data_IF_897706414530
#
_entry.id   IF_897706414530
#
_cell.length_a   1.000
_cell.length_b   1.000
_cell.length_c   1.000
_cell.angle_alpha   90.00
_cell.angle_beta   90.00
_cell.angle_gamma   90.00
#
_symmetry.space_group_name_H-M   'P 1'
#
loop_
_entity.id
_entity.type
_entity.pdbx_description
1 polymer ?
#
# COMPACT_ATOMS: atom_id res chain seq x y z
N UNK A 1 3.47 38.04 -10.76
CA UNK A 1 4.68 37.54 -11.12
C UNK A 1 4.67 37.29 -12.83
N UNK A 2 5.85 37.66 -13.39
CA UNK A 2 6.25 37.54 -14.95
C UNK A 2 6.38 36.06 -15.03
N UNK A 3 5.44 35.22 -16.41
CA UNK A 3 5.96 33.89 -16.56
C UNK A 3 6.62 34.03 -17.34
N UNK A 4 7.39 32.83 -17.47
CA UNK A 4 8.91 32.99 -18.36
C UNK A 4 9.22 31.50 -18.89
N UNK A 5 9.60 31.02 -19.97
CA UNK A 5 9.67 29.55 -20.13
C UNK A 5 10.99 28.95 -19.35
N UNK A 6 10.13 27.67 -19.17
CA UNK A 6 11.58 26.50 -18.46
C UNK A 6 12.85 26.63 -19.33
N UNK A 7 12.74 26.23 -20.06
CA UNK A 7 13.61 26.11 -20.99
C UNK A 7 15.19 27.29 -20.79
N UNK A 8 15.09 28.56 -20.47
CA UNK A 8 15.67 29.57 -19.53
C UNK A 8 16.28 29.08 -18.87
N UNK A 9 16.33 28.04 -17.42
CA UNK A 9 16.76 27.90 -16.74
C UNK A 9 17.16 26.47 -16.49
N UNK A 10 17.04 25.92 -17.74
CA UNK A 10 17.28 24.23 -17.66
C UNK A 10 18.06 23.98 -18.67
N UNK A 11 19.02 23.22 -18.39
CA UNK A 11 20.08 23.16 -19.51
C UNK A 11 20.50 21.63 -19.54
N UNK A 12 20.02 20.91 -20.94
CA UNK A 12 20.24 19.08 -21.12
C UNK A 12 21.66 19.06 -21.25
N UNK A 13 21.74 17.54 -20.82
CA UNK A 13 23.54 17.21 -20.78
C UNK A 13 23.44 15.39 -21.13
N UNK A 14 23.92 15.12 -22.30
CA UNK A 14 23.81 13.90 -22.85
C UNK A 14 25.49 13.36 -22.71
N UNK A 15 26.24 13.71 -21.51
CA UNK A 15 27.54 12.79 -20.53
C UNK A 15 26.99 11.24 -21.12
N UNK A 16 27.88 10.52 -21.10
CA UNK A 16 27.41 8.91 -21.56
C UNK A 16 28.57 8.67 -20.12
N UNK A 17 28.56 6.88 -20.05
CA UNK A 17 29.62 6.25 -19.41
C UNK A 17 30.55 5.31 -20.66
N UNK A 18 31.23 6.21 -20.90
CA UNK A 18 32.17 5.92 -22.23
C UNK A 18 33.71 5.25 -21.67
N UNK A 19 33.59 6.03 -20.60
CA UNK A 19 34.95 5.20 -20.11
C UNK A 19 34.70 3.88 -18.99
N UNK A 20 33.39 3.42 -19.27
CA UNK A 20 32.77 2.78 -18.00
C UNK A 20 32.85 2.66 -16.37
N UNK A 21 33.71 3.97 -16.27
CA UNK A 21 33.68 4.40 -14.72
C UNK A 21 32.31 3.53 -14.00
N UNK A 22 31.22 3.23 -14.27
CA UNK A 22 30.19 3.25 -13.71
C UNK A 22 29.77 1.74 -14.14
N UNK A 23 29.58 0.67 -13.54
CA UNK A 23 28.94 -1.00 -13.24
C UNK A 23 27.62 -0.89 -13.43
N UNK A 24 26.82 -2.03 -13.20
CA UNK A 24 25.90 -2.49 -13.31
C UNK A 24 25.10 -2.06 -12.20
N UNK A 25 25.59 -2.01 -10.79
CA UNK A 25 25.11 -1.31 -9.70
C UNK A 25 24.56 0.20 -9.44
N UNK A 26 25.39 0.45 -10.66
CA UNK A 26 24.56 2.46 -11.03
C UNK A 26 23.49 2.40 -11.92
N UNK A 27 22.76 1.37 -12.13
CA UNK A 27 21.59 1.47 -13.65
C UNK A 27 20.45 1.74 -12.84
N UNK A 28 19.63 2.80 -13.08
CA UNK A 28 18.07 3.09 -12.23
C UNK A 28 17.25 2.89 -13.60
N UNK A 29 16.31 3.00 -12.98
CA UNK A 29 15.14 3.39 -13.74
C UNK A 29 14.53 4.25 -13.10
N UNK A 30 13.60 5.28 -14.45
CA UNK A 30 12.90 6.11 -13.81
C UNK A 30 10.93 5.65 -13.36
N UNK A 31 10.37 5.89 -12.75
CA UNK A 31 9.10 5.67 -12.54
C UNK A 31 8.22 7.19 -12.54
N UNK A 32 6.99 6.22 -12.84
CA UNK A 32 6.03 7.34 -13.01
C UNK A 32 5.58 8.32 -11.58
N UNK A 33 5.64 7.64 -10.72
CA UNK A 33 5.76 8.54 -8.90
C UNK A 33 7.14 9.25 -9.08
N UNK A 34 8.05 9.71 -10.09
CA UNK A 34 9.12 10.29 -10.22
C UNK A 34 10.13 10.03 -8.80
N UNK A 35 10.55 8.56 -9.00
CA UNK A 35 11.44 8.43 -8.26
C UNK A 35 12.50 7.61 -8.97
N UNK A 36 13.82 7.55 -8.22
CA UNK A 36 14.48 6.74 -8.88
C UNK A 36 14.44 5.25 -8.62
N UNK A 37 14.27 4.20 -9.04
CA UNK A 37 14.26 3.26 -8.60
C UNK A 37 14.87 2.38 -8.77
N UNK A 38 15.02 0.79 -8.65
CA UNK A 38 16.21 -0.41 -8.84
C UNK A 38 15.44 -0.95 -10.02
N UNK A 39 16.64 -0.99 -11.23
CA UNK A 39 15.90 -1.74 -12.85
C UNK A 39 15.74 -2.88 -12.52
N UNK A 40 14.61 -3.67 -13.30
CA UNK A 40 13.94 -4.62 -13.36
C UNK A 40 14.88 -5.46 -14.55
N UNK A 41 15.84 -4.58 -15.64
CA UNK A 41 15.88 -4.95 -16.38
C UNK A 41 17.19 -6.28 -16.19
N UNK A 42 17.45 -7.41 -16.96
CA UNK A 42 18.66 -8.04 -17.16
C UNK A 42 19.61 -7.29 -18.21
N UNK A 43 20.62 -7.24 -17.25
CA UNK A 43 21.86 -6.46 -17.99
C UNK A 43 22.63 -7.35 -18.09
N UNK A 44 22.62 -8.59 -18.28
CA UNK A 44 23.57 -9.14 -18.62
C UNK A 44 23.83 -9.27 -20.23
N UNK A 45 25.17 -8.78 -20.78
CA UNK A 45 25.75 -9.09 -22.13
C UNK A 45 25.28 -7.09 -22.61
N UNK A 46 24.64 -6.55 -21.68
CA UNK A 46 24.34 -5.16 -22.33
C UNK A 46 25.22 -3.95 -22.02
N UNK A 47 25.62 -2.95 -23.26
CA UNK A 47 27.03 -2.21 -23.30
C UNK A 47 26.60 -1.17 -22.44
N UNK A 48 26.62 -0.76 -21.47
CA UNK A 48 26.21 0.29 -20.47
C UNK A 48 27.51 1.57 -20.70
N UNK A 49 27.95 1.68 -22.08
CA UNK A 49 29.20 2.54 -22.08
C UNK A 49 27.91 3.91 -23.08
N UNK A 50 26.83 2.81 -23.52
CA UNK A 50 25.89 4.11 -23.90
C UNK A 50 24.67 4.87 -23.09
N UNK A 51 25.04 4.28 -21.80
CA UNK A 51 24.21 4.68 -21.24
C UNK A 51 24.25 6.00 -20.25
N UNK A 52 23.42 7.08 -20.33
CA UNK A 52 23.81 8.23 -19.57
C UNK A 52 23.92 8.67 -18.34
N UNK A 53 24.81 9.88 -18.09
CA UNK A 53 24.91 9.59 -16.86
C UNK A 53 24.25 10.68 -15.91
N UNK A 54 23.54 10.44 -14.82
CA UNK A 54 22.62 11.46 -14.17
C UNK A 54 23.83 11.50 -12.44
N UNK A 55 24.49 12.51 -12.56
CA UNK A 55 25.22 12.99 -11.48
C UNK A 55 24.29 13.44 -10.17
N UNK A 56 24.55 13.92 -9.16
CA UNK A 56 23.64 14.32 -8.64
C UNK A 56 23.28 15.79 -9.13
N UNK A 57 21.91 15.96 -8.36
CA UNK A 57 21.28 17.36 -9.24
C UNK A 57 20.61 17.21 -9.79
N UNK A 58 21.21 16.08 -11.21
CA UNK A 58 20.48 15.77 -12.09
C UNK A 58 18.55 15.65 -12.33
N UNK A 59 18.10 15.71 -13.16
CA UNK A 59 16.63 15.40 -13.63
C UNK A 59 17.01 14.32 -14.43
N UNK A 60 16.19 13.55 -14.49
CA UNK A 60 16.73 12.59 -15.57
C UNK A 60 14.53 12.34 -16.17
N UNK A 61 14.09 12.31 -17.46
CA UNK A 61 12.91 11.34 -17.76
C UNK A 61 13.09 10.88 -19.17
N UNK A 62 11.63 10.37 -19.13
CA UNK A 62 11.94 8.93 -20.99
C UNK A 62 10.39 9.79 -21.49
N UNK A 63 11.14 9.95 -22.41
CA UNK A 63 10.47 10.57 -23.36
C UNK A 63 8.75 9.87 -23.57
N UNK A 64 8.79 8.92 -23.60
CA UNK A 64 7.73 8.02 -24.89
C UNK A 64 7.41 8.00 -23.59
N UNK A 65 5.49 8.32 -23.38
CA UNK A 65 4.62 8.39 -22.59
C UNK A 65 3.16 7.37 -22.75
N UNK A 66 3.34 7.09 -24.13
CA UNK A 66 2.42 6.47 -24.47
C UNK A 66 1.94 4.77 -24.23
N UNK A 67 3.08 3.83 -22.95
CA UNK A 67 3.42 2.62 -22.42
C UNK A 67 2.69 3.37 -21.00
N UNK A 68 3.01 4.07 -20.80
CA UNK A 68 2.88 4.57 -19.31
C UNK A 68 1.32 5.34 -18.18
N UNK A 69 0.83 5.36 -19.13
CA UNK A 69 -0.73 6.05 -18.79
C UNK A 69 -0.32 7.38 -18.56
N UNK A 70 -0.92 8.20 -17.79
CA UNK A 70 -1.13 9.46 -17.69
C UNK A 70 0.10 10.10 -16.89
N UNK A 71 0.78 9.43 -16.59
CA UNK A 71 2.27 9.89 -15.70
C UNK A 71 3.35 9.58 -16.56
N UNK A 72 4.06 11.19 -16.47
CA UNK A 72 5.13 10.74 -16.99
C UNK A 72 6.37 10.15 -15.96
N UNK A 73 7.68 9.76 -16.61
CA UNK A 73 8.31 9.06 -15.97
C UNK A 73 9.59 10.01 -15.58
N UNK A 74 10.00 10.64 -14.77
CA UNK A 74 11.01 11.29 -14.28
C UNK A 74 11.39 10.94 -12.96
N UNK A 75 12.48 11.27 -12.57
CA UNK A 75 12.93 11.50 -11.69
C UNK A 75 14.29 12.64 -11.32
N UNK A 76 14.63 12.78 -10.29
CA UNK A 76 15.45 13.77 -9.44
C UNK A 76 16.50 13.29 -8.80
N UNK A 77 17.78 13.45 -8.81
CA UNK A 77 19.07 12.72 -8.08
C UNK A 77 19.28 13.95 -7.28
N UNK A 78 18.86 13.32 -5.88
CA UNK A 78 18.67 13.78 -4.64
C UNK A 78 19.76 13.10 -3.84
N UNK A 79 20.88 12.53 -4.46
CA UNK A 79 21.90 11.82 -3.85
C UNK A 79 22.74 12.47 -4.06
N UNK A 80 24.38 11.55 -3.15
CA UNK A 80 25.04 12.10 -3.88
C UNK A 80 25.98 11.31 -5.08
N UNK A 81 25.61 10.06 -5.24
CA UNK A 81 25.86 9.22 -6.47
C UNK A 81 25.51 9.57 -7.67
N UNK A 82 26.82 9.04 -8.84
CA UNK A 82 26.12 9.32 -9.80
C UNK A 82 25.42 7.98 -10.60
N UNK A 83 24.20 8.13 -11.30
CA UNK A 83 23.26 7.33 -11.11
C UNK A 83 23.71 6.82 -13.20
N UNK A 84 23.43 5.87 -13.18
CA UNK A 84 23.07 5.45 -15.19
C UNK A 84 21.90 5.02 -15.61
N UNK A 85 21.26 5.91 -16.20
CA UNK A 85 20.07 6.09 -16.90
C UNK A 85 20.02 5.14 -18.48
N UNK A 86 19.19 4.88 -18.92
CA UNK A 86 18.92 4.69 -20.22
C UNK A 86 19.22 5.42 -21.40
N UNK A 87 19.99 4.86 -22.51
CA UNK A 87 20.44 6.46 -23.79
C UNK A 87 19.39 6.44 -24.43
N UNK A 88 18.00 6.42 -24.00
CA UNK A 88 16.31 6.87 -24.72
C UNK A 88 15.70 8.46 -23.79
N UNK A 89 16.67 8.00 -22.41
CA UNK A 89 16.06 9.07 -20.78
C UNK A 89 17.08 10.44 -21.75
N UNK A 90 16.16 11.75 -21.28
CA UNK A 90 16.48 12.84 -21.45
C UNK A 90 16.94 13.20 -20.15
N UNK A 91 18.21 13.67 -19.84
CA UNK A 91 19.04 14.08 -18.48
C UNK A 91 19.21 15.62 -18.90
N UNK A 92 18.72 16.54 -17.77
CA UNK A 92 19.06 17.56 -17.73
C UNK A 92 19.69 18.56 -16.35
N UNK A 93 19.85 19.24 -15.90
CA UNK A 93 20.16 20.40 -14.91
C UNK A 93 19.47 21.46 -15.15
N UNK A 94 19.10 22.40 -13.99
CA UNK A 94 18.82 23.69 -13.51
C UNK A 94 19.71 24.66 -13.71
N UNK A 95 20.56 25.20 -14.56
CA UNK A 95 21.50 26.33 -14.72
C UNK A 95 21.87 27.09 -13.47
N UNK A 96 23.28 27.29 -13.43
CA UNK A 96 23.24 27.85 -12.20
C UNK A 96 23.35 29.14 -12.12
N UNK A 97 22.67 29.36 -10.91
CA UNK A 97 22.65 30.85 -10.90
C UNK A 97 21.43 31.46 -11.61
N UNK A 98 20.52 31.22 -12.17
CA UNK A 98 19.47 31.98 -12.45
C UNK A 98 18.39 31.62 -12.15
N UNK A 99 18.30 31.51 -10.71
CA UNK A 99 17.32 32.18 -9.96
C UNK A 99 16.09 30.97 -9.70
N UNK A 100 16.23 29.75 -9.74
CA UNK A 100 15.32 28.56 -9.72
C UNK A 100 16.19 27.56 -9.02
N UNK A 101 15.46 27.07 -8.12
CA UNK A 101 16.60 25.75 -7.54
C UNK A 101 15.61 24.73 -7.78
N UNK A 102 16.60 23.56 -7.90
CA UNK A 102 16.28 22.06 -8.62
C UNK A 102 15.12 21.19 -7.68
N UNK A 103 15.56 21.61 -6.49
CA UNK A 103 14.01 20.92 -5.22
C UNK A 103 13.07 21.66 -5.77
N UNK A 104 13.22 23.01 -5.99
CA UNK A 104 11.56 23.21 -6.16
C UNK A 104 11.00 23.16 -7.35
N UNK A 105 11.59 22.81 -8.46
CA UNK A 105 11.31 22.40 -9.87
C UNK A 105 10.87 20.97 -9.48
N UNK A 106 11.66 20.54 -8.70
CA UNK A 106 11.44 18.61 -8.50
C UNK A 106 9.96 18.49 -7.76
N UNK A 107 9.40 19.31 -7.30
CA UNK A 107 8.03 19.36 -6.49
C UNK A 107 6.80 20.24 -7.58
N UNK A 108 7.40 21.02 -8.44
CA UNK A 108 6.65 21.10 -9.11
C UNK A 108 6.37 20.09 -10.13
N UNK A 109 7.31 19.41 -10.74
CA UNK A 109 6.74 17.70 -11.06
C UNK A 109 6.18 17.55 -11.00
N UNK A 110 6.28 17.00 -9.35
CA UNK A 110 5.44 16.33 -8.78
C UNK A 110 3.76 16.48 -8.27
N UNK A 111 3.75 17.78 -9.05
CA UNK A 111 1.78 18.15 -9.23
C UNK A 111 1.17 17.11 -10.43
N UNK A 112 -0.14 17.00 -10.11
CA UNK A 112 -0.95 15.98 -11.01
C UNK A 112 -0.72 16.93 -12.24
N UNK A 113 -0.70 18.38 -12.18
CA UNK A 113 -0.57 19.36 -13.63
C UNK A 113 0.32 19.38 -14.14
N UNK A 114 1.53 19.07 -13.83
CA UNK A 114 2.43 18.63 -14.66
C UNK A 114 2.12 17.23 -15.46
N UNK A 115 2.05 16.31 -15.13
CA UNK A 115 1.86 15.29 -15.56
C UNK A 115 0.46 15.63 -16.53
N UNK A 116 -0.77 16.04 -16.74
CA UNK A 116 -2.06 16.71 -17.44
C UNK A 116 -0.92 17.48 -18.62
N UNK A 117 -0.32 18.04 -18.45
CA UNK A 117 0.77 18.99 -19.23
C UNK A 117 0.99 18.02 -20.24
N UNK A 118 2.03 17.14 -19.56
CA UNK A 118 2.61 16.28 -20.39
C UNK A 118 1.83 15.32 -21.39
N UNK A 119 0.65 14.64 -20.74
CA UNK A 119 -0.16 13.76 -21.54
C UNK A 119 -0.56 15.33 -22.53
N UNK A 120 -1.05 15.78 -22.32
CA UNK A 120 -1.72 17.22 -23.34
C UNK A 120 -0.61 17.11 -24.04
N UNK A 121 0.70 17.39 -24.31
CA UNK A 121 1.34 17.97 -24.74
C UNK A 121 2.77 17.01 -25.49
N UNK A 122 1.96 15.42 -25.44
CA UNK A 122 2.56 14.43 -26.03
C UNK A 122 2.16 13.88 -27.57
N UNK A 123 2.90 14.34 -28.52
CA UNK A 123 2.55 13.80 -29.43
C UNK A 123 3.18 12.33 -30.13
N UNK A 124 2.79 12.23 -31.96
CA UNK A 124 3.34 10.58 -32.36
C UNK A 124 2.06 9.53 -32.55
N UNK A 125 2.10 9.07 -33.88
CA UNK A 125 0.98 8.25 -34.26
C UNK A 125 1.54 6.48 -33.60
N UNK A 126 2.65 5.99 -33.30
CA UNK A 126 3.00 4.77 -32.94
C UNK A 126 3.09 4.82 -32.01
N UNK A 127 4.34 6.34 -30.93
CA UNK A 127 4.18 6.48 -29.40
C UNK A 127 4.01 7.95 -29.74
N UNK A 128 3.39 8.04 -28.32
CA UNK A 128 3.38 9.44 -27.88
C UNK A 128 4.44 9.91 -27.05
N UNK A 129 5.06 10.81 -27.41
CA UNK A 129 6.46 11.32 -26.93
C UNK A 129 6.31 13.04 -26.54
N UNK A 130 6.79 12.83 -25.18
CA UNK A 130 6.81 14.28 -24.71
C UNK A 130 8.53 14.87 -24.78
N UNK A 131 8.77 15.82 -25.60
CA UNK A 131 9.55 16.34 -26.32
C UNK A 131 10.46 16.84 -25.49
N UNK A 132 12.08 17.48 -25.78
CA UNK A 132 12.87 18.17 -25.40
C UNK A 132 12.22 19.66 -24.95
N UNK A 133 11.80 20.38 -26.56
CA UNK A 133 11.23 21.16 -26.69
C UNK A 133 9.54 21.64 -26.21
N UNK A 134 9.09 20.52 -25.97
CA UNK A 134 7.77 20.73 -25.25
C UNK A 134 8.12 20.30 -23.56
N UNK A 135 9.54 20.57 -22.86
CA UNK A 135 9.52 20.59 -21.58
C UNK A 135 10.27 21.89 -21.84
N UNK A 136 10.90 22.64 -22.52
CA UNK A 136 11.61 23.83 -22.77
C UNK A 136 10.33 24.89 -22.82
N UNK A 137 9.42 24.67 -23.14
CA UNK A 137 7.97 25.24 -23.39
C UNK A 137 7.10 25.77 -22.40
N UNK A 138 7.19 25.03 -21.51
CA UNK A 138 6.62 25.13 -20.22
C UNK A 138 6.74 26.27 -19.25
N UNK A 139 5.31 26.98 -19.04
CA UNK A 139 5.43 28.31 -18.30
C UNK A 139 5.57 27.99 -16.94
N UNK A 140 7.00 29.08 -16.51
CA UNK A 140 6.86 28.34 -15.04
C UNK A 140 6.54 30.27 -14.37
N UNK A 141 6.27 30.38 -13.42
CA UNK A 141 6.34 31.30 -12.65
C UNK A 141 7.60 31.38 -11.41
N UNK A 142 8.11 31.80 -11.45
CA UNK A 142 8.97 31.63 -10.25
C UNK A 142 8.85 33.05 -9.02
N UNK A 143 8.79 32.28 -7.76
CA UNK A 143 9.02 33.42 -6.97
C UNK A 143 10.83 33.22 -6.16
N UNK A 144 10.88 34.42 -5.41
CA UNK A 144 12.13 34.76 -5.04
C UNK A 144 12.68 33.31 -4.17
N UNK A 145 14.05 33.46 -4.35
CA UNK A 145 14.89 31.77 -3.88
C UNK A 145 14.35 31.78 -2.23
N UNK A 146 14.31 32.95 -1.17
CA UNK A 146 13.81 32.91 -0.19
C UNK A 146 12.40 31.94 -0.56
N UNK A 147 11.84 32.30 -1.17
CA UNK A 147 10.24 31.98 -0.97
C UNK A 147 10.41 30.53 -1.48
N UNK A 148 10.79 30.26 -2.54
CA UNK A 148 11.43 28.71 -2.74
C UNK A 148 12.02 27.90 -1.94
N UNK A 149 12.87 28.25 -1.38
CA UNK A 149 13.67 27.63 -0.25
C UNK A 149 12.36 27.44 1.22
N UNK A 150 11.32 27.99 1.42
CA UNK A 150 10.30 28.14 2.02
C UNK A 150 9.45 26.62 1.72
N UNK A 151 9.14 27.17 0.49
CA UNK A 151 8.13 25.92 0.03
C UNK A 151 8.99 24.82 0.41
N UNK A 152 10.25 24.69 -0.33
CA UNK A 152 11.03 23.31 -0.42
C UNK A 152 11.11 22.75 1.36
N UNK A 153 11.37 23.76 2.07
CA UNK A 153 11.26 23.09 3.56
C UNK A 153 10.33 22.64 4.13
N UNK A 154 9.17 23.17 3.65
CA UNK A 154 7.76 22.32 4.03
C UNK A 154 7.67 21.42 3.01
N UNK A 155 7.80 21.48 2.02
CA UNK A 155 7.30 20.10 1.29
C UNK A 155 8.29 18.62 1.51
N UNK A 156 9.76 19.06 1.72
CA UNK A 156 10.85 18.25 2.70
C UNK A 156 10.10 18.09 4.51
N UNK A 157 9.57 18.64 5.08
CA UNK A 157 9.15 18.01 6.28
C UNK A 157 7.76 17.54 6.18
N UNK A 158 6.53 17.77 5.31
CA UNK A 158 5.73 16.83 5.17
C UNK A 158 6.15 15.34 4.66
N UNK A 159 7.12 15.10 3.70
CA UNK A 159 7.96 14.18 2.92
C UNK A 159 8.47 13.00 4.06
N UNK A 160 9.11 14.05 5.11
CA UNK A 160 9.97 13.54 6.29
C UNK A 160 9.07 12.68 7.65
N UNK A 161 7.62 13.54 7.62
CA UNK A 161 6.76 13.44 8.48
C UNK A 161 5.79 11.97 8.49
N UNK A 162 5.36 11.73 6.74
CA UNK A 162 5.04 10.79 6.44
C UNK A 162 5.93 9.15 6.49
N UNK A 163 7.25 9.66 6.09
CA UNK A 163 8.21 8.27 6.16
C UNK A 163 8.37 8.15 7.95
N UNK A 164 8.59 8.99 8.78
CA UNK A 164 8.48 8.72 10.03
C UNK A 164 6.99 7.80 10.52
N UNK A 165 5.92 8.28 10.39
CA UNK A 165 4.70 7.48 10.25
C UNK A 165 4.28 6.32 9.77
N UNK A 166 4.60 6.11 8.08
CA UNK A 166 5.00 4.86 7.90
C UNK A 166 5.97 3.61 8.75
N UNK A 167 7.05 4.18 9.09
CA UNK A 167 7.84 3.58 9.98
C UNK A 167 7.37 3.11 11.25
N UNK A 168 6.59 3.91 11.75
CA UNK A 168 6.50 4.11 13.42
C UNK A 168 4.93 2.49 13.10
N UNK A 169 4.51 3.23 12.00
CA UNK A 169 3.28 1.77 11.73
C UNK A 169 3.86 0.07 11.53
N UNK A 170 4.96 0.24 10.85
CA UNK A 170 5.81 -1.02 10.93
C UNK A 170 6.28 -1.34 12.03
N UNK A 171 6.79 -0.52 12.90
CA UNK A 171 7.55 -1.17 13.95
C UNK A 171 6.07 -1.34 15.44
N UNK A 172 5.06 -0.58 15.09
CA UNK A 172 3.94 -1.03 15.70
C UNK A 172 3.74 -2.58 15.28
N UNK A 173 3.20 -2.80 14.13
CA UNK A 173 3.07 -4.22 13.59
C UNK A 173 3.83 -5.40 13.77
N UNK A 174 5.00 -4.59 13.83
CA UNK A 174 6.17 -5.71 14.13
C UNK A 174 6.06 -6.19 15.69
N UNK A 175 6.02 -5.34 16.20
CA UNK A 175 5.85 -5.54 18.22
C UNK A 175 4.64 -5.92 18.73
N UNK A 176 3.09 -5.97 17.83
CA UNK A 176 2.01 -7.05 17.84
C UNK A 176 2.44 -8.37 17.47
N UNK A 177 3.28 -8.62 16.20
CA UNK A 177 3.48 -9.81 16.01
C UNK A 177 4.50 -10.44 16.50
N UNK A 178 5.87 -9.60 17.11
CA UNK A 178 6.88 -10.61 18.06
C UNK A 178 5.79 -10.95 19.49
N UNK A 179 4.82 -10.16 20.14
CA UNK A 179 4.52 -10.47 21.37
C UNK A 179 3.64 -11.78 21.18
N UNK A 180 2.59 -11.52 19.89
CA UNK A 180 2.11 -13.01 19.38
C UNK A 180 2.33 -14.45 19.17
N UNK A 181 4.18 -13.93 18.75
CA UNK A 181 4.82 -14.87 18.77
C UNK A 181 5.50 -15.73 19.94
N UNK A 182 6.17 -14.45 20.73
CA UNK A 182 5.89 -14.86 22.22
C UNK A 182 5.14 -15.88 22.92
N UNK A 183 3.95 -15.54 22.61
CA UNK A 183 2.72 -16.30 23.93
C UNK A 183 2.43 -17.86 23.09
N UNK A 184 2.97 -17.50 21.50
CA UNK A 184 2.79 -19.17 20.66
C UNK A 184 3.76 -19.85 21.38
N UNK A 185 4.95 -19.64 22.43
CA UNK A 185 6.39 -20.22 22.91
C UNK A 185 5.95 -20.79 24.56
N UNK A 186 5.18 -19.40 25.16
CA UNK A 186 5.54 -19.34 26.26
C UNK A 186 3.84 -19.88 27.18
N UNK A 187 2.78 -20.17 26.28
CA UNK A 187 1.44 -19.43 27.19
C UNK A 187 0.71 -21.03 26.31
N UNK A 188 0.05 -21.50 27.33
CA UNK A 188 -1.06 -22.57 27.29
C UNK A 188 -1.77 -22.67 26.01
N UNK A 189 -1.93 -23.40 25.24
CA UNK A 189 -2.49 -23.57 23.87
C UNK A 189 -3.93 -24.03 23.97
N UNK A 190 -4.90 -23.22 23.29
CA UNK A 190 -6.20 -23.94 23.72
C UNK A 190 -6.89 -24.04 22.28
N UNK A 191 -7.38 -24.95 22.15
CA UNK A 191 -8.40 -24.96 20.49
C UNK A 191 -9.70 -24.06 20.35
N UNK A 192 -10.08 -24.01 19.14
CA UNK A 192 -11.21 -23.03 18.65
C UNK A 192 -12.49 -23.44 19.36
N UNK A 193 -12.53 -24.72 19.25
CA UNK A 193 -13.57 -25.66 19.37
C UNK A 193 -14.34 -25.31 21.10
N UNK A 194 -13.21 -24.90 22.00
CA UNK A 194 -13.29 -24.70 23.07
C UNK A 194 -13.77 -23.33 23.50
N UNK A 195 -13.07 -22.64 22.62
CA UNK A 195 -13.11 -20.90 22.98
C UNK A 195 -14.55 -20.19 22.49
N UNK A 196 -14.89 -21.15 20.95
CA UNK A 196 -16.20 -20.56 20.45
C UNK A 196 -17.01 -21.63 19.88
N UNK A 197 -18.28 -21.08 19.81
CA UNK A 197 -19.07 -22.04 19.55
C UNK A 197 -20.27 -21.56 18.58
N UNK A 198 -20.72 -22.58 17.51
CA UNK A 198 -21.35 -21.66 16.60
C UNK A 198 -23.04 -21.42 17.16
N UNK A 199 -23.28 -20.52 16.56
CA UNK A 199 -25.11 -19.91 17.17
C UNK A 199 -25.87 -19.30 15.62
N UNK A 200 -27.41 -20.09 15.60
CA UNK A 200 -27.79 -20.13 14.23
C UNK A 200 -29.11 -19.06 14.96
N UNK A 201 -29.23 -18.11 14.96
CA UNK A 201 -30.00 -16.85 15.01
C UNK A 201 -30.34 -16.41 13.71
N UNK A 202 -32.10 -16.67 13.05
CA UNK A 202 -32.12 -15.86 11.38
C UNK A 202 -33.09 -14.82 11.87
N UNK A 203 -32.68 -14.39 10.83
CA UNK A 203 -33.46 -12.81 10.40
C UNK A 203 -34.66 -13.09 10.12
N UNK A 204 -35.61 -14.45 10.81
CA UNK A 204 -37.01 -14.68 10.26
C UNK A 204 -38.00 -13.55 10.61
N UNK A 205 -37.52 -12.73 11.59
CA UNK A 205 -38.73 -11.81 11.40
C UNK A 205 -38.74 -10.11 10.81
N UNK A 206 -37.38 -10.52 10.20
CA UNK A 206 -36.93 -9.21 9.36
C UNK A 206 -36.53 -7.95 9.64
N UNK A 207 -35.96 -8.38 11.23
CA UNK A 207 -35.63 -6.94 11.65
C UNK A 207 -34.34 -6.42 11.57
N UNK A 208 -33.64 -7.02 10.23
CA UNK A 208 -32.41 -6.53 9.68
C UNK A 208 -32.13 -6.87 8.11
N UNK A 209 -31.89 -5.26 7.58
CA UNK A 209 -31.86 -5.49 6.04
C UNK A 209 -30.48 -5.08 5.44
N UNK A 210 -29.47 -4.97 6.60
CA UNK A 210 -28.52 -4.76 5.96
C UNK A 210 -27.77 -6.50 5.75
N UNK A 211 -27.71 -6.44 4.89
CA UNK A 211 -26.60 -7.84 4.29
C UNK A 211 -25.42 -7.35 4.18
N UNK A 212 -24.52 -8.42 4.55
CA UNK A 212 -23.15 -8.24 4.31
C UNK A 212 -22.43 -9.19 4.22
N UNK A 213 -21.25 -9.15 3.76
CA UNK A 213 -19.52 -10.46 3.65
C UNK A 213 -18.50 -10.00 4.43
N UNK A 214 -17.69 -10.31 4.06
CA UNK A 214 -16.58 -10.53 4.79
C UNK A 214 -15.23 -10.55 3.61
N UNK A 215 -14.52 -9.17 3.72
CA UNK A 215 -13.73 -9.28 2.81
C UNK A 215 -12.54 -9.87 3.31
N UNK A 216 -11.32 -10.00 2.47
CA UNK A 216 -10.10 -10.27 2.57
C UNK A 216 -9.05 -9.95 3.49
N UNK A 217 -9.49 -8.92 3.76
CA UNK A 217 -9.13 -7.87 5.03
C UNK A 217 -9.50 -8.27 6.41
N UNK A 218 -10.64 -8.83 6.76
CA UNK A 218 -11.46 -9.50 7.47
C UNK A 218 -12.29 -7.98 8.34
N UNK A 219 -12.75 -7.66 7.26
CA UNK A 219 -13.62 -6.81 7.64
C UNK A 219 -15.04 -7.10 7.36
N UNK A 220 -16.21 -6.57 7.57
CA UNK A 220 -17.58 -6.58 6.83
C UNK A 220 -17.65 -5.67 5.87
N UNK A 221 -18.14 -5.93 4.54
CA UNK A 221 -18.63 -5.14 3.65
C UNK A 221 -19.92 -5.72 3.33
N UNK A 222 -20.63 -4.30 2.43
CA UNK A 222 -22.04 -4.16 2.39
C UNK A 222 -22.35 -6.08 0.85
N UNK A 223 -23.09 -6.79 1.51
CA UNK A 223 -22.88 -7.82 -0.02
C UNK A 223 -23.74 -7.11 -1.52
N UNK A 224 -22.96 -8.16 -2.20
CA UNK A 224 -23.92 -7.43 -3.89
C UNK A 224 -24.55 -8.19 -4.01
N UNK A 225 -25.19 -9.46 -3.32
CA UNK A 225 -26.61 -9.90 -3.72
C UNK A 225 -27.42 -9.15 -3.01
N UNK A 226 -28.21 -8.41 -4.35
CA UNK A 226 -29.45 -7.39 -4.29
C UNK A 226 -31.05 -7.54 -4.04
N UNK A 227 -30.90 -8.98 -4.23
CA UNK A 227 -32.82 -9.52 -4.42
C UNK A 227 -33.00 -10.87 -3.57
N UNK A 228 -31.85 -11.43 -2.85
CA UNK A 228 -31.81 -12.51 -1.58
C UNK A 228 -33.06 -11.82 -0.67
N UNK A 229 -33.94 -13.09 -0.09
CA UNK A 229 -34.71 -13.04 1.05
C UNK A 229 -33.90 -13.58 1.89
N UNK A 230 -33.99 -12.03 2.81
CA UNK A 230 -32.77 -11.93 4.34
C UNK A 230 -33.30 -12.68 4.73
N UNK A 231 -34.97 -12.86 5.08
CA UNK A 231 -35.23 -13.73 6.00
C UNK A 231 -34.55 -14.91 6.61
N UNK A 232 -34.06 -16.08 5.60
CA UNK A 232 -33.23 -16.55 5.85
C UNK A 232 -31.80 -16.80 6.00
N UNK A 233 -31.19 -15.45 6.40
CA UNK A 233 -30.05 -14.72 6.52
C UNK A 233 -29.79 -14.87 8.25
N UNK A 234 -28.51 -15.57 8.82
CA UNK A 234 -28.04 -15.40 9.95
C UNK A 234 -28.07 -13.67 10.35
N UNK A 235 -28.00 -14.03 11.80
CA UNK A 235 -28.05 -12.34 12.39
C UNK A 235 -26.59 -12.63 13.13
N UNK A 236 -25.94 -11.46 13.14
CA UNK A 236 -24.68 -11.18 13.97
C UNK A 236 -24.98 -10.37 15.02
N UNK A 237 -24.97 -10.55 16.21
CA UNK A 237 -24.61 -9.43 17.07
C UNK A 237 -23.38 -9.31 17.33
N UNK A 238 -23.37 -8.14 18.34
CA UNK A 238 -22.34 -7.31 18.69
C UNK A 238 -21.29 -8.55 19.46
N UNK A 239 -20.05 -8.14 19.27
CA UNK A 239 -19.63 -9.51 19.93
C UNK A 239 -19.08 -10.75 19.62
N UNK A 240 -19.79 -10.64 18.51
CA UNK A 240 -20.20 -12.39 17.48
C UNK A 240 -18.80 -12.35 16.31
N UNK A 241 -18.66 -13.40 15.95
CA UNK A 241 -17.55 -13.54 14.98
C UNK A 241 -18.77 -14.12 13.53
N UNK A 242 -18.46 -13.46 12.19
CA UNK A 242 -18.83 -13.82 10.97
C UNK A 242 -17.47 -14.88 10.59
N UNK A 243 -17.91 -16.14 10.29
CA UNK A 243 -16.96 -16.92 9.67
C UNK A 243 -17.43 -17.87 8.20
N UNK A 244 -16.51 -17.49 7.77
CA UNK A 244 -17.11 -18.40 6.27
C UNK A 244 -15.55 -19.20 5.69
N UNK A 245 -15.86 -20.78 5.81
CA UNK A 245 -15.53 -22.11 5.27
C UNK A 245 -15.04 -21.76 3.67
N UNK A 246 -15.62 -20.63 2.96
CA UNK A 246 -15.33 -20.93 1.71
C UNK A 246 -14.05 -20.50 1.22
N UNK A 247 -13.21 -20.93 0.36
CA UNK A 247 -12.25 -20.58 -0.88
C UNK A 247 -11.20 -20.36 0.38
N UNK A 248 -11.44 -20.79 1.68
CA UNK A 248 -9.98 -20.17 2.70
C UNK A 248 -8.10 -20.42 1.56
N UNK A 249 -7.93 -21.47 1.43
CA UNK A 249 -6.83 -21.81 0.74
C UNK A 249 -6.60 -21.42 -0.74
N UNK A 250 -7.75 -21.18 -1.69
CA UNK A 250 -7.67 -20.20 -2.68
C UNK A 250 -7.15 -18.95 -2.47
N UNK A 251 -7.99 -18.39 -1.70
CA UNK A 251 -7.98 -17.14 -1.26
C UNK A 251 -6.88 -16.38 -0.23
N UNK A 252 -6.05 -17.90 0.07
CA UNK A 252 -4.81 -17.72 0.89
C UNK A 252 -5.16 -16.88 2.35
N UNK A 253 -6.37 -16.89 2.85
CA UNK A 253 -6.85 -16.28 4.18
C UNK A 253 -8.16 -16.87 4.71
N UNK A 254 -7.90 -16.67 6.06
CA UNK A 254 -9.03 -17.02 6.64
C UNK A 254 -9.78 -15.92 7.15
N UNK A 255 -11.70 -15.87 6.52
CA UNK A 255 -12.67 -15.38 6.40
C UNK A 255 -13.55 -15.56 7.73
N UNK A 256 -12.40 -14.84 8.50
CA UNK A 256 -13.04 -14.37 10.00
C UNK A 256 -13.44 -12.92 10.50
N UNK A 257 -14.06 -12.52 10.76
CA UNK A 257 -14.30 -11.14 11.18
C UNK A 257 -15.40 -10.76 12.66
N UNK A 258 -14.87 -10.08 13.09
CA UNK A 258 -15.60 -9.57 14.74
C UNK A 258 -16.65 -8.24 14.41
N UNK A 259 -17.68 -8.39 14.97
CA UNK A 259 -18.54 -7.15 14.51
C UNK A 259 -18.64 -6.32 16.03
N UNK A 260 -18.83 -4.93 16.15
CA UNK A 260 -18.56 -4.26 16.97
C UNK A 260 -19.49 -3.39 16.50
N UNK A 261 -20.49 -3.46 15.77
CA UNK A 261 -22.08 -2.73 15.83
C UNK A 261 -22.67 -3.02 16.81
N UNK A 262 -23.72 -2.08 17.32
CA UNK A 262 -25.25 -1.66 18.26
C UNK A 262 -26.43 -2.56 17.58
N UNK A 263 -26.24 -2.62 16.07
CA UNK A 263 -27.20 -3.26 15.27
C UNK A 263 -27.15 -4.22 15.11
N UNK A 264 -27.77 -5.22 14.94
CA UNK A 264 -26.95 -6.63 13.76
C UNK A 264 -27.22 -6.15 12.85
N UNK A 265 -26.41 -7.21 12.03
CA UNK A 265 -26.13 -7.47 10.71
C UNK A 265 -26.58 -8.78 10.16
N UNK A 266 -27.05 -8.82 9.16
CA UNK A 266 -27.65 -10.20 8.37
C UNK A 266 -26.23 -10.65 7.53
N UNK A 267 -25.71 -11.92 7.62
CA UNK A 267 -24.55 -12.89 6.88
C UNK A 267 -25.38 -13.87 6.01
N UNK A 268 -25.00 -14.13 4.71
CA UNK A 268 -25.66 -15.20 3.96
C UNK A 268 -25.86 -16.72 5.21
N UNK A 269 -26.65 -17.81 4.59
CA UNK A 269 -26.44 -18.73 5.55
C UNK A 269 -25.24 -19.78 5.24
N UNK A 270 -24.57 -19.33 4.30
CA UNK A 270 -23.64 -20.17 3.99
C UNK A 270 -22.40 -19.77 5.18
N UNK A 271 -22.41 -18.51 5.89
CA UNK A 271 -21.21 -18.39 7.23
C UNK A 271 -22.13 -19.28 8.43
N UNK A 272 -21.14 -19.60 9.03
CA UNK A 272 -21.07 -19.23 10.29
C UNK A 272 -21.07 -18.36 11.34
N UNK A 273 -21.87 -18.12 12.52
CA UNK A 273 -21.80 -16.90 13.39
C UNK A 273 -21.55 -17.77 14.62
N UNK A 274 -20.20 -17.33 15.06
CA UNK A 274 -19.72 -17.77 16.13
C UNK A 274 -19.40 -16.82 17.65
N UNK A 275 -19.63 -17.60 18.73
CA UNK A 275 -19.63 -16.45 19.88
C UNK A 275 -18.86 -17.13 20.89
N UNK A 276 -18.24 -16.38 22.05
CA UNK A 276 -17.57 -16.90 22.73
C UNK A 276 -17.74 -17.93 24.03
N UNK A 277 -17.29 -18.72 24.68
CA UNK A 277 -18.09 -19.94 25.54
C UNK A 277 -17.67 -19.46 26.58
N UNK A 278 -16.00 -18.79 26.69
CA UNK A 278 -15.67 -18.33 28.19
C UNK A 278 -15.13 -17.46 28.12
N UNK A 279 -14.75 -16.33 29.49
CA UNK A 279 -14.30 -15.64 29.85
C UNK A 279 -12.83 -15.17 29.80
N UNK A 280 -12.20 -16.45 29.47
CA UNK A 280 -10.70 -16.25 29.60
C UNK A 280 -10.10 -15.83 28.73
N UNK A 281 -10.81 -15.46 27.22
CA UNK A 281 -10.03 -14.63 26.14
C UNK A 281 -11.18 -13.73 25.93
N UNK A 282 -10.63 -12.64 25.31
CA UNK A 282 -11.22 -11.28 24.77
C UNK A 282 -11.66 -12.07 22.90
N UNK A 283 -12.76 -11.19 22.48
CA UNK A 283 -12.90 -11.75 21.48
C UNK A 283 -12.21 -10.79 20.09
N UNK A 284 -11.28 -9.77 20.40
CA UNK A 284 -10.38 -8.45 19.94
C UNK A 284 -9.29 -9.37 19.76
N UNK A 285 -8.77 -10.19 20.99
CA UNK A 285 -7.61 -10.99 20.64
C UNK A 285 -7.63 -12.09 20.12
N UNK A 286 -8.82 -12.50 19.62
CA UNK A 286 -9.10 -13.85 18.54
C UNK A 286 -8.80 -13.19 16.79
N UNK A 287 -9.80 -12.17 17.00
CA UNK A 287 -9.50 -11.22 16.06
C UNK A 287 -8.18 -10.72 15.55
N UNK A 288 -7.34 -10.24 16.48
CA UNK A 288 -5.99 -10.13 16.18
C UNK A 288 -5.24 -11.31 15.91
N UNK A 289 -5.53 -12.30 16.90
CA UNK A 289 -4.47 -13.81 16.24
C UNK A 289 -4.85 -14.09 14.85
N UNK A 290 -5.90 -13.96 14.01
CA UNK A 290 -6.94 -14.38 12.72
C UNK A 290 -6.11 -13.10 11.90
N UNK A 291 -5.79 -11.95 12.46
CA UNK A 291 -5.61 -10.91 11.65
C UNK A 291 -3.49 -10.91 11.00
N UNK A 292 -3.19 -12.06 11.47
CA UNK A 292 -1.75 -12.77 11.41
C UNK A 292 -1.19 -13.25 9.86
N UNK A 293 -0.93 -13.38 9.27
CA UNK A 293 -0.02 -13.65 8.09
C UNK A 293 0.27 -15.25 8.07
N UNK A 294 0.58 -15.78 9.31
CA UNK A 294 1.06 -17.23 9.76
C UNK A 294 -0.34 -17.64 10.34
N UNK A 295 -1.74 -17.55 10.82
CA UNK A 295 -3.05 -17.79 10.52
C UNK A 295 -3.21 -17.64 9.41
N UNK A 296 -3.55 -17.35 8.22
CA UNK A 296 -3.79 -17.18 7.42
C UNK A 296 -2.83 -18.26 6.40
N UNK A 297 -1.44 -18.47 6.12
CA UNK A 297 -0.95 -19.49 6.25
C UNK A 297 -1.01 -21.00 6.94
N UNK A 298 -1.25 -21.40 8.01
CA UNK A 298 -2.45 -22.43 8.74
C UNK A 298 -3.72 -22.34 8.08
N UNK A 299 -4.31 -21.50 7.76
CA UNK A 299 -5.65 -21.77 7.22
C UNK A 299 -5.41 -22.65 6.11
N UNK A 300 -4.94 -22.09 5.07
CA UNK A 300 -4.47 -22.55 3.65
C UNK A 300 -3.94 -23.84 3.56
N UNK A 301 -3.06 -24.65 4.56
CA UNK A 301 -2.37 -25.44 5.13
C UNK A 301 -3.38 -26.72 5.27
N UNK A 302 -4.85 -26.40 5.80
CA UNK A 302 -5.53 -27.14 7.07
C UNK A 302 -6.35 -27.09 6.06
N UNK A 303 -6.91 -26.68 4.61
CA UNK A 303 -8.07 -26.37 4.16
C UNK A 303 -8.03 -27.79 2.86
N UNK A 304 -9.38 -28.36 2.71
CA UNK A 304 -9.41 -29.12 1.87
C UNK A 304 -8.50 -29.41 0.52
N UNK A 305 -8.51 -30.55 0.08
CA UNK A 305 -8.08 -30.63 -1.33
C UNK A 305 -9.08 -30.73 -2.87
N UNK A 306 -10.11 -29.81 -2.26
CA UNK A 306 -11.27 -30.12 -3.46
C UNK A 306 -11.10 -28.34 -3.93
N UNK A 307 -11.43 -27.99 -4.89
CA UNK A 307 -11.46 -27.13 -5.87
C UNK A 307 -11.29 -25.80 -5.42
N UNK A 308 -12.12 -25.52 -4.24
CA UNK A 308 -12.79 -24.34 -3.74
C UNK A 308 -11.99 -23.92 -2.60
N UNK A 309 -11.13 -25.51 -2.04
CA UNK A 309 -9.92 -25.27 -0.75
C UNK A 309 -10.78 -24.75 0.55
N UNK A 310 -11.81 -25.34 1.18
CA UNK A 310 -12.16 -24.92 2.02
C UNK A 310 -11.72 -25.28 3.25
N UNK A 311 -12.09 -24.35 4.34
CA UNK A 311 -11.69 -24.77 6.01
C UNK A 311 -12.99 -24.92 6.84
N UNK A 312 -13.44 -26.14 6.54
CA UNK A 312 -14.79 -26.21 7.33
C UNK A 312 -14.86 -25.71 8.93
N UNK A 313 -15.59 -25.73 9.70
CA UNK A 313 -16.03 -25.58 11.02
C UNK A 313 -15.43 -26.52 11.59
N UNK A 314 -15.40 -27.63 11.72
CA UNK A 314 -14.48 -28.61 12.21
C UNK A 314 -13.52 -28.62 12.57
N UNK A 315 -12.52 -28.40 11.39
CA UNK A 315 -10.83 -28.20 10.86
C UNK A 315 -10.49 -27.02 11.76
N UNK A 316 -11.58 -25.73 11.86
CA UNK A 316 -11.10 -24.70 11.84
C UNK A 316 -11.27 -24.61 13.91
N UNK A 317 -12.24 -25.49 13.85
CA UNK A 317 -12.26 -25.79 15.97
C UNK A 317 -11.01 -26.95 16.23
N UNK A 318 -10.01 -27.18 15.34
CA UNK A 318 -9.12 -27.44 15.53
C UNK A 318 -7.90 -26.69 15.88
N UNK A 319 -7.88 -25.29 15.62
CA UNK A 319 -6.93 -24.91 15.22
C UNK A 319 -6.44 -24.28 17.14
N UNK A 320 -5.04 -24.51 17.27
CA UNK A 320 -4.86 -24.37 18.42
C UNK A 320 -4.75 -22.87 18.91
N UNK A 321 -4.74 -21.67 19.60
CA UNK A 321 -4.36 -20.19 20.00
C UNK A 321 -3.85 -20.41 21.43
N UNK A 322 -2.65 -19.59 21.22
CA UNK A 322 -2.15 -19.19 22.92
C UNK A 322 -3.34 -18.32 23.46
N UNK A 323 -3.48 -19.03 24.77
CA UNK A 323 -4.27 -18.33 25.90
C UNK A 323 -4.01 -17.54 26.90
N UNK A 324 -2.90 -15.72 26.75
CA UNK A 324 -2.02 -15.54 27.79
C UNK A 324 -3.34 -15.04 28.77
N UNK A 325 -2.81 -14.92 30.08
CA UNK A 325 -3.37 -13.52 30.65
C UNK A 325 -4.69 -12.66 30.17
N UNK A 326 -5.76 -12.24 30.94
CA UNK A 326 -6.97 -11.01 30.43
C UNK A 326 -6.09 -9.93 30.45
N UNK A 327 -4.74 -9.43 31.54
CA UNK A 327 -4.05 -8.35 31.01
C UNK A 327 -3.08 -8.33 29.97
N UNK A 328 -2.40 -9.58 29.81
CA UNK A 328 -1.64 -9.46 28.56
C UNK A 328 -2.44 -9.35 27.65
N UNK A 329 -3.76 -9.66 27.14
CA UNK A 329 -4.23 -10.05 26.16
C UNK A 329 -4.63 -8.39 25.70
N UNK A 330 -5.35 -7.97 26.91
CA UNK A 330 -5.98 -6.47 26.98
C UNK A 330 -4.68 -5.41 26.02
N UNK A 331 -3.36 -5.71 26.88
CA UNK A 331 -2.08 -5.08 26.70
C UNK A 331 -1.87 -4.97 24.79
N UNK A 332 -1.67 -6.17 24.23
CA UNK A 332 -1.52 -6.81 23.14
C UNK A 332 -2.86 -5.97 21.99
N UNK A 333 -3.98 -6.19 22.83
CA UNK A 333 -4.99 -6.16 22.03
C UNK A 333 -4.88 -4.22 21.70
N UNK A 334 -4.77 -3.25 22.96
CA UNK A 334 -4.22 -1.97 22.78
C UNK A 334 -3.55 -1.71 21.72
N UNK A 335 -2.30 -2.34 22.05
CA UNK A 335 -0.71 -1.48 20.71
C UNK A 335 -2.01 -2.17 19.49
N UNK A 336 -2.39 -3.27 18.83
CA UNK A 336 -3.13 -3.32 17.80
C UNK A 336 -4.40 -2.49 17.49
N UNK A 337 -4.99 -1.94 18.59
CA UNK A 337 -5.90 -1.13 18.00
C UNK A 337 -5.08 -0.20 17.57
N UNK A 338 -4.53 0.91 18.08
CA UNK A 338 -3.66 1.84 18.71
C UNK A 338 -2.87 1.34 16.31
N UNK A 339 -2.28 0.88 16.52
CA UNK A 339 -1.80 0.27 14.68
C UNK A 339 -2.77 0.50 14.16
N UNK A 340 -4.17 -0.29 14.49
CA UNK A 340 -5.56 -0.16 12.93
C UNK A 340 -5.77 1.22 12.98
N UNK A 341 -5.78 1.98 13.74
CA UNK A 341 -6.60 3.23 14.10
C UNK A 341 -5.53 3.88 13.06
N UNK A 342 -4.24 3.85 13.34
CA UNK A 342 -3.28 4.64 12.57
C UNK A 342 -3.15 4.47 10.95
N UNK A 343 -3.32 3.00 10.79
CA UNK A 343 -2.82 2.90 9.81
C UNK A 343 -4.50 3.76 8.34
N UNK A 344 -5.40 3.69 9.26
CA UNK A 344 -6.66 3.88 8.60
C UNK A 344 -6.62 5.70 8.39
N UNK A 345 -5.91 6.22 9.99
CA UNK A 345 -5.72 7.55 9.53
C UNK A 345 -4.63 7.91 8.21
N UNK A 346 -3.52 7.16 8.03
CA UNK A 346 -2.56 7.35 7.45
C UNK A 346 -3.31 7.04 5.95
N UNK A 347 -3.66 6.17 5.77
CA UNK A 347 -4.84 5.93 4.10
C UNK A 347 -5.65 7.40 3.93
N UNK A 348 -6.33 7.57 4.91
CA UNK A 348 -6.76 8.74 4.55
C UNK A 348 -5.95 9.89 4.23
N UNK A 349 -4.89 10.42 5.04
CA UNK A 349 -4.23 11.11 4.57
C UNK A 349 -3.41 10.76 3.41
N UNK A 350 -2.79 9.90 2.89
CA UNK A 350 -2.87 9.29 1.27
C UNK A 350 -3.66 9.97 0.12
N UNK A 351 -4.17 10.12 0.53
CA UNK A 351 -5.83 10.49 -0.45
C UNK A 351 -6.18 11.95 -0.69
N UNK A 352 -5.84 13.24 0.30
CA UNK A 352 -6.09 14.29 0.78
C UNK A 352 -4.49 14.74 -0.31
#
# INVERSE_FOLDING_TARGET
MKSTKLGTYIEQCDSRNTNRKYGAGAVVGLSTQKQVIRTKADLSGVNLASYKLMPPKAFAYVPDTSRRGDKMSLAYNSSAETYLVSSISIVFFVCENCGLMSDYLFMYFNRPEFDRYTRFNSWGSARETFSWEDMCDIDIELPSIEVQQKYVNIYNAMIQNQRCYEQGLEDLKLTCFAMADHFKHTKKKMAMGDLLEEVDVRNSEGICDNAQGINITKQFMPSVASSTDLLKYKLVYKNQFAYSAMQTGRDKCIRIALYGGDKPIAVSPAYSVLQKKTDTILEEYIQLWFSRPESDRLGCFMSDASVRANLDLPRFYEIEIPVPDLDEQISLVNIYNAYALRREINEQLKLQ
#
